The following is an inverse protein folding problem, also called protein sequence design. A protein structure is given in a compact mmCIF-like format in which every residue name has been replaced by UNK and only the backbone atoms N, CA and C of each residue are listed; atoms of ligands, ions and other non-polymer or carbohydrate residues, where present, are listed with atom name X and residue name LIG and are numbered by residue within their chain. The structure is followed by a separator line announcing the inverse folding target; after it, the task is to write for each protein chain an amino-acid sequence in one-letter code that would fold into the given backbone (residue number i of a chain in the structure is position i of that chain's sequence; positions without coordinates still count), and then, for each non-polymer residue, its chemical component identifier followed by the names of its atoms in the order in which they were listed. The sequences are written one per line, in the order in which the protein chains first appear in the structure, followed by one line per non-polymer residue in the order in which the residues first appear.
data_IF_305761311319
#
_entry.id   IF_305761311319
#
_cell.length_a   1.000
_cell.length_b   1.000
_cell.length_c   1.000
_cell.angle_alpha   90.00
_cell.angle_beta   90.00
_cell.angle_gamma   90.00
#
_symmetry.space_group_name_H-M   'P 1'
#
loop_
_entity.id
_entity.type
_entity.pdbx_description
1 polymer ?
#
# COMPACT_ATOMS: atom_id res chain seq x y z
N UNK A 1 -16.67 -7.72 -9.68
CA UNK A 1 -17.10 -6.45 -10.54
C UNK A 1 -17.80 -7.12 -12.05
N UNK A 2 -18.78 -7.98 -11.11
CA UNK A 2 -19.79 -9.08 -12.06
C UNK A 2 -20.48 -7.55 -12.65
N UNK A 3 -20.85 -7.69 -13.82
CA UNK A 3 -21.73 -6.67 -14.36
C UNK A 3 -20.88 -5.24 -14.85
N UNK A 4 -20.20 -4.63 -14.43
CA UNK A 4 -19.16 -3.46 -14.40
C UNK A 4 -18.91 -3.49 -16.05
N UNK A 5 -18.84 -2.47 -16.41
CA UNK A 5 -17.86 -1.66 -17.31
C UNK A 5 -16.64 -1.57 -16.70
N UNK A 6 -15.45 -2.89 -17.37
CA UNK A 6 -13.96 -1.92 -16.62
C UNK A 6 -13.12 -2.45 -17.54
N UNK A 7 -12.67 -0.99 -17.51
CA UNK A 7 -11.61 -0.67 -18.27
C UNK A 7 -10.26 -0.35 -17.21
N UNK A 8 -9.59 -1.70 -17.39
CA UNK A 8 -8.52 -1.54 -16.35
C UNK A 8 -7.02 -1.17 -16.99
N UNK A 9 -6.32 -0.16 -16.58
CA UNK A 9 -5.16 -0.07 -16.85
C UNK A 9 -4.02 -0.98 -16.44
N UNK A 10 -2.94 -1.82 -16.77
CA UNK A 10 -1.78 -3.10 -16.93
C UNK A 10 -0.60 -1.72 -16.21
N UNK A 11 -0.33 -2.21 -15.32
CA UNK A 11 1.21 -1.65 -14.91
C UNK A 11 2.01 -2.86 -14.47
N UNK A 12 1.47 -4.39 -15.16
CA UNK A 12 2.80 -5.18 -14.95
C UNK A 12 3.96 -5.26 -15.39
N UNK A 13 3.88 -4.53 -16.59
CA UNK A 13 5.58 -4.62 -17.34
C UNK A 13 6.22 -3.41 -16.24
N UNK A 14 5.57 -2.18 -16.11
CA UNK A 14 6.41 -1.57 -15.47
C UNK A 14 6.89 -1.22 -13.51
N UNK A 15 6.09 -2.06 -12.91
CA UNK A 15 6.32 -2.63 -12.09
C UNK A 15 7.52 -3.59 -11.92
N UNK A 16 8.01 -3.92 -12.61
CA UNK A 16 9.12 -5.11 -13.21
C UNK A 16 10.30 -3.99 -14.28
N UNK A 17 10.50 -3.39 -14.12
CA UNK A 17 11.02 -1.77 -15.40
C UNK A 17 12.28 -1.80 -13.57
N UNK A 18 13.22 -1.54 -14.70
CA UNK A 18 14.39 -0.42 -13.51
C UNK A 18 13.82 0.44 -13.02
N UNK A 19 13.14 1.29 -13.71
CA UNK A 19 12.78 2.52 -12.94
C UNK A 19 11.31 1.88 -13.60
N UNK A 20 9.98 2.12 -12.69
CA UNK A 20 8.82 1.74 -12.87
C UNK A 20 8.24 3.14 -13.25
N UNK A 21 8.71 4.42 -12.96
CA UNK A 21 8.47 5.79 -13.57
C UNK A 21 8.32 6.43 -14.69
N UNK A 22 9.67 5.37 -15.35
CA UNK A 22 9.93 5.70 -16.67
C UNK A 22 9.66 5.24 -17.79
N UNK A 23 8.60 3.74 -17.33
CA UNK A 23 8.45 2.54 -18.05
C UNK A 23 7.02 3.59 -19.07
N UNK A 24 6.35 2.42 -20.01
CA UNK A 24 5.11 2.92 -20.49
C UNK A 24 3.88 1.87 -20.43
N UNK A 25 3.07 2.34 -19.26
CA UNK A 25 2.49 3.31 -18.84
C UNK A 25 3.71 3.73 -17.82
N UNK A 26 3.95 4.64 -17.12
CA UNK A 26 4.30 4.99 -16.24
C UNK A 26 3.52 4.40 -15.05
N UNK A 27 4.46 3.90 -13.76
CA UNK A 27 3.54 3.37 -12.76
C UNK A 27 3.44 4.62 -11.49
N UNK A 28 2.20 4.08 -11.30
CA UNK A 28 1.21 5.15 -10.06
C UNK A 28 2.44 5.48 -9.12
N UNK A 29 2.63 6.15 -8.84
CA UNK A 29 3.05 6.88 -7.13
C UNK A 29 2.34 6.89 -6.16
N UNK A 30 2.78 6.84 -5.52
CA UNK A 30 2.07 6.64 -3.86
C UNK A 30 2.19 7.60 -2.84
N UNK A 31 0.99 7.91 -2.14
CA UNK A 31 0.85 8.65 -1.05
C UNK A 31 1.97 8.09 0.48
N UNK A 32 2.65 7.23 0.50
CA UNK A 32 3.52 6.74 1.59
C UNK A 32 4.76 6.46 0.92
N UNK A 33 6.01 6.74 1.75
CA UNK A 33 7.24 6.92 1.21
C UNK A 33 7.64 5.20 1.90
N UNK A 34 7.57 4.15 1.24
CA UNK A 34 7.48 2.84 1.85
C UNK A 34 8.44 2.23 1.66
N UNK A 35 9.76 1.82 2.65
CA UNK A 35 10.96 1.10 2.16
C UNK A 35 10.95 -0.28 1.13
N UNK A 36 11.54 -0.49 -0.01
CA UNK A 36 10.95 -1.22 -1.01
C UNK A 36 9.79 -1.22 -1.73
N UNK A 37 8.81 -0.77 -1.52
CA UNK A 37 8.11 -0.41 -2.89
C UNK A 37 8.63 -0.25 -4.03
N UNK A 38 8.15 -0.29 -5.07
CA UNK A 38 8.40 -0.29 -6.47
C UNK A 38 8.03 1.47 -7.15
N UNK A 39 6.43 1.95 -6.37
CA UNK A 39 6.08 2.66 -5.96
C UNK A 39 6.92 4.08 -5.52
N UNK A 40 6.93 5.82 -6.16
CA UNK A 40 8.06 6.51 -5.37
C UNK A 40 6.72 6.98 -4.74
N UNK A 41 6.67 7.81 -3.79
CA UNK A 41 6.50 8.69 -3.05
C UNK A 41 5.98 10.33 -3.80
N UNK A 42 4.60 10.68 -3.71
CA UNK A 42 4.73 11.75 -5.09
C UNK A 42 5.13 12.81 -4.73
N UNK A 43 5.56 13.91 -3.81
CA UNK A 43 6.19 14.39 -3.84
C UNK A 43 7.78 14.87 -3.82
N UNK A 44 8.03 13.26 -4.27
CA UNK A 44 9.33 13.04 -4.89
C UNK A 44 9.26 13.11 -6.65
N UNK A 45 8.39 13.25 -7.05
CA UNK A 45 7.73 13.45 -8.40
C UNK A 45 8.01 14.63 -8.85
N UNK A 46 8.29 14.60 -10.50
CA UNK A 46 8.85 16.22 -10.78
C UNK A 46 7.87 16.38 -12.03
N UNK A 47 8.16 17.23 -12.64
CA UNK A 47 6.80 18.15 -13.49
C UNK A 47 6.86 17.42 -14.74
N UNK A 48 7.90 16.53 -15.33
CA UNK A 48 8.25 15.76 -16.58
C UNK A 48 7.73 14.65 -16.32
N UNK A 49 7.41 13.96 -15.12
CA UNK A 49 7.06 12.43 -15.02
C UNK A 49 5.41 12.66 -14.51
N UNK A 50 5.15 13.62 -13.71
CA UNK A 50 3.78 14.53 -13.79
C UNK A 50 3.17 14.60 -14.97
N UNK A 51 3.43 15.13 -16.27
CA UNK A 51 2.65 15.19 -17.48
C UNK A 51 2.24 14.16 -18.04
N UNK A 52 3.71 13.35 -17.67
CA UNK A 52 3.56 11.81 -18.36
C UNK A 52 1.80 10.75 -17.48
N UNK A 53 2.05 10.93 -16.31
CA UNK A 53 0.90 10.77 -15.60
C UNK A 53 -0.58 11.26 -16.06
N UNK A 54 -0.95 12.47 -16.55
CA UNK A 54 -1.62 12.99 -17.00
C UNK A 54 -2.50 12.58 -18.39
N UNK A 55 -1.16 12.67 -19.12
CA UNK A 55 -1.39 11.57 -20.67
C UNK A 55 -1.80 10.58 -20.28
N UNK A 56 -1.51 9.24 -19.45
CA UNK A 56 -1.57 8.03 -19.24
C UNK A 56 -3.35 7.82 -18.97
N UNK A 57 -3.42 8.96 -17.68
CA UNK A 57 -4.96 8.73 -17.08
C UNK A 57 -6.02 9.65 -18.38
N UNK A 58 -5.64 11.03 -19.31
CA UNK A 58 -5.91 11.39 -20.09
C UNK A 58 -6.83 10.45 -20.83
N UNK A 59 -5.38 9.34 -21.45
CA UNK A 59 -5.75 8.09 -22.53
C UNK A 59 -6.98 7.20 -21.84
N UNK A 60 -6.42 7.32 -20.51
CA UNK A 60 -7.57 6.08 -19.85
C UNK A 60 -9.13 6.75 -19.62
N UNK A 61 -9.33 7.35 -19.34
CA UNK A 61 -10.56 8.00 -19.10
C UNK A 61 -11.15 8.21 -20.51
N UNK A 62 -10.50 8.88 -21.67
CA UNK A 62 -11.00 8.65 -22.75
C UNK A 62 -11.72 6.98 -23.38
N UNK A 63 -10.71 5.94 -23.22
CA UNK A 63 -10.90 4.99 -23.58
C UNK A 63 -12.38 4.36 -23.01
N UNK A 64 -12.24 4.89 -20.94
CA UNK A 64 -13.41 4.27 -20.60
C UNK A 64 -14.69 5.11 -20.70
N UNK A 65 -14.63 6.07 -22.07
CA UNK A 65 -15.66 7.12 -22.44
C UNK A 65 -15.98 8.11 -22.04
N UNK A 66 -15.24 8.58 -21.15
CA UNK A 66 -15.34 9.82 -19.86
C UNK A 66 -16.27 11.21 -20.51
N UNK A 67 -15.97 11.50 -21.52
CA UNK A 67 -16.89 12.16 -22.45
C UNK A 67 -18.49 12.46 -22.76
N UNK A 68 -18.85 11.24 -22.48
CA UNK A 68 -20.18 10.53 -22.45
C UNK A 68 -20.71 10.62 -21.03
N UNK A 69 -19.99 10.28 -19.77
CA UNK A 69 -20.20 10.15 -19.12
C UNK A 69 -21.35 11.67 -17.91
N UNK A 70 -22.01 11.20 -16.90
CA UNK A 70 -22.59 12.10 -16.55
C UNK A 70 -22.30 13.04 -15.45
N UNK A 71 -21.11 12.40 -15.17
CA UNK A 71 -20.27 12.50 -13.63
C UNK A 71 -18.91 11.66 -13.79
N UNK A 72 -17.53 12.32 -13.63
CA UNK A 72 -16.77 11.40 -12.67
C UNK A 72 -16.40 11.75 -11.34
N UNK A 73 -16.32 9.65 -10.88
CA UNK A 73 -16.15 9.91 -9.42
C UNK A 73 -15.06 9.47 -9.18
N UNK A 74 -13.74 10.21 -8.70
CA UNK A 74 -12.44 10.22 -8.71
C UNK A 74 -12.39 9.81 -7.72
N UNK A 75 -11.04 8.81 -7.47
CA UNK A 75 -10.82 8.32 -5.94
C UNK A 75 -9.27 8.74 -6.14
N UNK A 76 -8.89 8.95 -5.00
CA UNK A 76 -7.36 9.86 -4.75
C UNK A 76 -7.22 10.99 -5.10
N UNK A 77 -6.89 12.17 -4.44
CA UNK A 77 -6.12 13.72 -5.47
C UNK A 77 -4.79 12.89 -5.92
N UNK A 78 -4.71 12.47 -7.35
CA UNK A 78 -3.89 12.11 -8.07
C UNK A 78 -4.14 12.73 -9.63
N UNK A 79 -3.16 12.67 -10.51
CA UNK A 79 -3.04 13.01 -11.72
C UNK A 79 -3.96 12.94 -12.83
N UNK A 80 -4.99 12.04 -12.51
CA UNK A 80 -6.46 11.91 -12.46
C UNK A 80 -7.45 13.23 -13.21
N UNK A 81 -7.21 14.01 -11.77
CA UNK A 81 -8.02 14.84 -11.87
C UNK A 81 -7.25 15.93 -12.32
N UNK A 82 -6.46 16.02 -12.48
CA UNK A 82 -5.68 16.95 -13.88
C UNK A 82 -6.10 16.45 -15.14
N UNK A 83 -6.30 15.35 -15.39
CA UNK A 83 -6.34 14.40 -16.91
C UNK A 83 -8.04 15.24 -16.99
N UNK A 84 -8.86 14.82 -16.04
CA UNK A 84 -10.16 15.24 -15.96
C UNK A 84 -10.65 16.77 -16.45
N UNK A 85 -10.13 17.39 -15.90
CA UNK A 85 -9.97 18.81 -15.92
C UNK A 85 -9.59 19.17 -17.16
N UNK A 86 -8.31 18.92 -17.85
CA UNK A 86 -8.02 19.64 -18.95
C UNK A 86 -8.79 18.40 -20.05
N UNK A 87 -8.99 17.31 -20.26
CA UNK A 87 -9.89 16.62 -21.24
C UNK A 87 -10.50 16.43 -21.33
N UNK A 88 -11.83 16.72 -20.36
CA UNK A 88 -13.16 16.41 -19.89
C UNK A 88 -13.42 17.57 -19.03
N UNK A 89 -13.85 19.09 -19.30
CA UNK A 89 -14.21 19.70 -18.22
C UNK A 89 -15.33 20.14 -18.34
N UNK A 90 -15.92 19.63 -19.04
CA UNK A 90 -17.55 19.86 -19.17
C UNK A 90 -18.31 19.00 -18.05
N UNK A 91 -17.51 17.96 -17.77
CA UNK A 91 -17.98 16.70 -17.05
C UNK A 91 -18.12 17.10 -15.69
N UNK A 92 -19.00 16.77 -14.40
CA UNK A 92 -18.95 17.26 -13.54
C UNK A 92 -18.19 16.25 -12.43
N UNK A 93 -17.30 16.75 -11.39
CA UNK A 93 -16.62 15.66 -10.87
C UNK A 93 -16.95 15.86 -9.38
N UNK A 94 -16.89 14.50 -8.72
CA UNK A 94 -16.64 14.07 -7.61
C UNK A 94 -15.51 13.42 -7.21
N UNK A 95 -15.07 14.17 -6.48
CA UNK A 95 -13.42 13.63 -5.33
C UNK A 95 -14.18 12.50 -4.59
N UNK A 96 -13.19 11.80 -4.11
CA UNK A 96 -13.16 10.74 -2.92
C UNK A 96 -11.95 10.93 -2.10
N UNK A 97 -11.82 11.45 -1.09
CA UNK A 97 -10.68 11.69 -0.38
C UNK A 97 -10.81 10.78 0.65
N UNK A 98 -9.08 9.93 1.09
CA UNK A 98 -9.27 8.87 2.03
C UNK A 98 -8.24 9.99 2.46
N UNK A 99 -7.61 8.41 4.04
CA UNK A 99 -6.59 8.94 4.96
C UNK A 99 -5.42 9.28 4.28
N UNK A 100 -4.40 8.61 3.68
CA UNK A 100 -3.58 8.53 2.89
C UNK A 100 -2.47 10.38 2.36
N UNK A 101 -3.87 10.67 1.67
CA UNK A 101 -3.54 12.01 1.33
C UNK A 101 -3.57 12.72 1.54
N UNK A 102 -4.60 12.66 2.96
CA UNK A 102 -4.05 14.09 3.91
C UNK A 102 -3.04 13.79 5.13
N UNK A 103 -2.79 12.88 5.04
CA UNK A 103 -1.46 12.46 5.95
C UNK A 103 0.00 12.42 5.23
N UNK A 104 -0.17 12.56 4.01
CA UNK A 104 0.43 12.86 3.16
C UNK A 104 0.73 14.82 3.35
N UNK A 105 -0.42 15.35 3.14
CA UNK A 105 -0.73 17.04 3.54
C UNK A 105 0.07 17.38 4.57
N UNK A 106 -0.41 16.17 5.99
CA UNK A 106 0.27 16.75 7.41
C UNK A 106 1.88 16.52 7.11
N UNK A 107 2.00 15.62 6.71
CA UNK A 107 3.64 15.11 6.54
C UNK A 107 4.46 16.43 5.59
N UNK A 108 3.70 17.26 4.63
CA UNK A 108 3.90 18.37 3.69
C UNK A 108 4.49 19.42 5.09
N UNK A 109 2.85 19.75 5.75
CA UNK A 109 2.95 20.65 6.32
C UNK A 109 3.96 20.81 7.72
N UNK A 110 3.99 19.95 8.43
CA UNK A 110 5.29 19.15 9.21
C UNK A 110 6.57 19.50 8.73
N UNK A 111 6.95 19.90 7.32
CA UNK A 111 8.24 20.16 7.22
C UNK A 111 8.83 18.94 6.28
N UNK A 112 8.45 18.52 4.85
CA UNK A 112 8.86 17.33 4.19
C UNK A 112 10.02 16.71 4.29
N UNK A 113 10.34 15.84 4.17
CA UNK A 113 11.79 14.62 4.13
C UNK A 113 12.17 15.45 2.98
N UNK A 114 13.96 15.23 3.05
CA UNK A 114 14.81 16.12 2.01
C UNK A 114 14.76 15.39 1.07
N UNK A 115 14.27 14.14 0.64
CA UNK A 115 13.73 13.34 -0.68
C UNK A 115 12.70 13.83 -1.19
N UNK A 116 11.66 14.55 -1.24
CA UNK A 116 10.54 15.10 -1.22
C UNK A 116 10.70 16.47 -2.10
N UNK A 117 11.22 16.66 -2.91
CA UNK A 117 11.70 17.81 -3.55
C UNK A 117 10.19 18.42 -4.28
N UNK A 118 9.60 17.72 -4.03
CA UNK A 118 8.44 18.80 -5.06
C UNK A 118 7.27 18.87 -4.03
N UNK A 119 7.26 18.57 -2.94
CA UNK A 119 6.44 18.75 -1.95
C UNK A 119 5.50 19.95 -1.90
N UNK A 120 5.50 20.93 -2.11
CA UNK A 120 4.38 21.73 -2.31
C UNK A 120 3.85 22.25 -3.63
N UNK A 121 4.48 21.66 -4.80
CA UNK A 121 3.95 21.20 -6.28
C UNK A 121 3.06 20.28 -5.87
N UNK A 122 3.36 19.29 -4.86
CA UNK A 122 2.13 18.41 -4.91
C UNK A 122 1.44 18.73 -4.17
N UNK A 123 1.30 19.17 -3.28
CA UNK A 123 0.34 19.55 -2.02
C UNK A 123 -0.69 20.99 -3.28
N UNK A 124 -0.06 21.87 -3.57
CA UNK A 124 -0.97 23.02 -4.38
C UNK A 124 -1.67 22.03 -5.52
N UNK A 125 -1.54 21.07 -5.74
CA UNK A 125 -2.02 20.24 -7.35
C UNK A 125 -3.43 19.75 -6.17
N UNK A 126 -2.90 18.66 -5.02
CA UNK A 126 -3.96 18.02 -4.26
C UNK A 126 -5.41 19.15 -4.06
N UNK A 127 -4.85 20.29 -3.43
CA UNK A 127 -5.18 21.61 -2.91
C UNK A 127 -6.93 22.09 -4.54
N UNK A 128 -5.43 22.23 -5.57
CA UNK A 128 -6.35 22.36 -7.07
C UNK A 128 -7.53 21.63 -7.14
N UNK A 129 -7.04 20.17 -7.06
CA UNK A 129 -8.11 19.29 -7.83
C UNK A 129 -9.55 19.30 -6.71
N UNK A 130 -8.62 19.10 -5.36
CA UNK A 130 -10.08 19.13 -4.52
C UNK A 130 -11.14 20.55 -4.58
N UNK A 131 -10.43 21.37 -5.02
CA UNK A 131 -11.63 22.64 -5.25
C UNK A 131 -11.93 22.69 -6.61
N UNK A 132 -11.83 22.04 -7.23
CA UNK A 132 -12.34 21.87 -8.82
C UNK A 132 -13.73 20.55 -8.84
N UNK A 133 -13.42 19.92 -7.32
CA UNK A 133 -14.86 18.71 -7.70
C UNK A 133 -16.23 19.82 -6.89
N UNK A 134 -17.05 19.16 -8.07
CA UNK A 134 -18.49 19.86 -7.60
C UNK A 134 -19.29 19.03 -5.77
N UNK A 135 -18.41 17.98 -5.59
CA UNK A 135 -18.84 17.64 -3.95
C UNK A 135 -17.50 16.64 -3.71
N UNK A 136 -17.05 16.42 -2.09
CA UNK A 136 -15.42 15.65 -1.99
C UNK A 136 -16.53 14.96 -1.21
N UNK A 137 -16.54 13.38 -1.17
CA UNK A 137 -16.67 12.39 -0.50
C UNK A 137 -15.65 12.33 0.34
N UNK A 138 -15.65 11.86 1.40
CA UNK A 138 -14.88 11.67 2.83
C UNK A 138 -15.21 10.41 3.62
N UNK A 139 -14.83 9.66 3.80
CA UNK A 139 -14.92 8.11 4.82
C UNK A 139 -14.90 8.69 6.52
N UNK A 140 -14.68 9.51 7.23
CA UNK A 140 -14.91 9.72 8.40
C UNK A 140 -15.53 11.17 8.88
N UNK A 141 -16.16 11.20 9.59
CA UNK A 141 -17.16 12.67 10.51
C UNK A 141 -15.78 13.39 10.90
N UNK A 142 -14.62 13.13 11.24
CA UNK A 142 -13.63 14.02 11.57
C UNK A 142 -13.19 14.39 10.10
N UNK A 143 -13.17 13.78 9.28
CA UNK A 143 -12.74 14.62 7.82
C UNK A 143 -13.51 15.37 6.98
N UNK A 144 -14.61 15.67 7.56
CA UNK A 144 -15.85 16.65 7.38
C UNK A 144 -15.30 17.85 7.98
N UNK A 145 -14.84 17.77 9.78
CA UNK A 145 -14.41 19.02 10.19
C UNK A 145 -13.21 19.71 9.58
N UNK A 146 -12.08 18.35 9.35
CA UNK A 146 -10.85 19.07 8.96
C UNK A 146 -10.71 19.41 7.46
N UNK A 147 -11.45 18.36 6.08
CA UNK A 147 -11.12 18.71 4.57
C UNK A 147 -11.16 20.23 4.28
N UNK A 148 -11.99 21.21 4.07
CA UNK A 148 -12.47 22.31 3.92
C UNK A 148 -11.00 23.37 4.36
N UNK A 149 -10.53 22.83 5.69
CA UNK A 149 -9.28 23.58 6.22
C UNK A 149 -8.20 23.19 5.97
N UNK A 150 -7.73 22.21 5.21
CA UNK A 150 -6.45 21.31 4.52
C UNK A 150 -6.60 22.14 3.16
N UNK A 151 -8.02 21.43 2.14
CA UNK A 151 -7.97 21.65 1.07
C UNK A 151 -8.43 22.96 0.49
N UNK A 152 -8.91 23.62 1.68
CA UNK A 152 -9.02 25.43 0.97
C UNK A 152 -10.63 24.87 0.25
N UNK A 153 -12.01 24.09 0.81
CA UNK A 153 -13.35 23.87 0.24
C UNK A 153 -13.87 24.81 0.85
N UNK A 154 -15.09 24.38 0.36
CA UNK A 154 -15.92 25.02 0.79
C UNK A 154 -16.96 23.74 1.68
N UNK A 155 -17.06 24.03 2.91
CA UNK A 155 -17.47 22.81 3.86
C UNK A 155 -18.79 22.16 3.31
N UNK A 156 -19.87 23.03 2.32
CA UNK A 156 -21.35 22.60 1.84
C UNK A 156 -21.18 21.27 0.71
N UNK A 157 -19.58 21.66 0.36
CA UNK A 157 -19.48 20.37 -0.71
C UNK A 157 -18.74 19.48 0.05
N UNK A 158 -18.40 19.20 1.15
CA UNK A 158 -17.65 17.89 2.05
C UNK A 158 -18.43 17.09 2.42
N UNK A 159 -19.09 16.04 2.13
CA UNK A 159 -20.05 14.92 2.40
C UNK A 159 -19.33 13.83 3.14
N UNK A 160 -20.18 12.95 4.30
CA UNK A 160 -19.20 12.31 4.39
C UNK A 160 -20.29 10.75 3.85
N UNK A 161 -19.58 10.02 3.27
CA UNK A 161 -19.85 8.48 2.94
C UNK A 161 -19.14 7.47 3.14
N UNK A 162 -19.23 7.08 4.21
CA UNK A 162 -18.69 5.87 4.95
C UNK A 162 -18.44 4.39 3.74
N UNK A 163 -17.61 3.74 3.59
CA UNK A 163 -17.18 2.77 3.00
C UNK A 163 -18.27 1.89 3.07
N UNK A 164 -18.72 1.19 2.29
CA UNK A 164 -19.53 -0.11 2.67
C UNK A 164 -19.16 -1.18 2.95
N UNK A 165 -19.85 -2.18 3.37
CA UNK A 165 -19.54 -3.80 3.55
C UNK A 165 -20.56 -4.52 3.73
N UNK A 166 -20.64 -5.54 2.93
CA UNK A 166 -21.30 -6.67 2.61
C UNK A 166 -21.43 -7.41 3.74
N UNK A 167 -22.53 -7.65 4.71
CA UNK A 167 -23.25 -7.92 5.68
C UNK A 167 -23.40 -9.29 5.45
N UNK A 168 -23.30 -10.23 4.41
CA UNK A 168 -23.60 -11.50 4.45
C UNK A 168 -22.55 -12.36 3.71
N UNK A 169 -21.64 -11.34 3.08
CA UNK A 169 -20.15 -11.74 2.86
C UNK A 169 -19.11 -11.63 4.14
N UNK A 170 -19.44 -10.49 4.52
CA UNK A 170 -18.63 -10.43 6.13
C UNK A 170 -19.09 -10.45 7.63
N UNK A 171 -18.93 -10.83 7.91
CA UNK A 171 -19.41 -10.98 9.64
C UNK A 171 -18.48 -10.21 10.27
N UNK A 172 -18.85 -9.13 11.92
CA UNK A 172 -18.09 -8.85 12.42
C UNK A 172 -16.81 -9.88 13.90
N UNK A 173 -16.11 -10.08 14.01
CA UNK A 173 -15.38 -10.51 14.77
C UNK A 173 -15.40 -10.26 15.89
N UNK A 174 -16.32 -10.81 16.91
CA UNK A 174 -15.93 -9.81 18.15
C UNK A 174 -14.32 -9.40 18.70
N UNK A 175 -14.32 -8.44 18.39
CA UNK A 175 -12.90 -7.88 19.08
C UNK A 175 -12.63 -7.44 20.74
N UNK A 176 -11.54 -7.69 21.42
CA UNK A 176 -12.15 -6.94 23.25
C UNK A 176 -11.65 -5.29 22.69
N UNK A 177 -11.92 -4.80 23.81
CA UNK A 177 -12.06 -3.38 23.98
C UNK A 177 -10.36 -2.83 23.34
N UNK A 178 -8.80 -3.65 23.93
CA UNK A 178 -7.59 -3.25 23.67
C UNK A 178 -7.44 -3.78 22.19
N UNK A 179 -7.63 -5.27 21.90
CA UNK A 179 -7.74 -5.49 20.33
C UNK A 179 -8.21 -4.23 19.28
N UNK A 180 -9.19 -3.82 19.78
CA UNK A 180 -9.63 -2.63 19.35
C UNK A 180 -8.92 -1.39 19.19
N UNK A 181 -8.42 -1.07 19.98
CA UNK A 181 -7.19 0.02 20.38
C UNK A 181 -5.95 -0.13 19.64
N UNK A 182 -5.48 -1.05 19.28
CA UNK A 182 -4.15 -1.66 18.45
C UNK A 182 -3.93 -1.32 17.33
N UNK A 183 -2.93 -0.18 17.01
CA UNK A 183 -2.65 -0.24 15.77
C UNK A 183 -2.45 -1.41 14.68
N UNK A 184 -3.16 -1.25 13.72
CA UNK A 184 -3.71 -2.40 12.72
C UNK A 184 -2.53 -2.82 12.13
N UNK A 185 -1.53 -3.64 12.71
CA UNK A 185 -0.13 -4.38 12.25
C UNK A 185 -0.97 -6.11 12.01
N UNK A 186 -1.36 -6.56 10.41
CA UNK A 186 -1.98 -8.02 10.78
C UNK A 186 -0.67 -9.23 11.18
N UNK A 187 -1.39 -9.83 12.08
CA UNK A 187 -0.60 -10.70 12.81
C UNK A 187 0.31 -11.37 11.99
N UNK A 188 1.41 -11.58 11.72
CA UNK A 188 2.13 -12.52 10.63
C UNK A 188 1.48 -14.19 10.23
N UNK A 189 1.61 -14.19 9.42
CA UNK A 189 0.66 -15.73 9.85
C UNK A 189 1.98 -17.02 10.10
N UNK A 190 1.75 -17.30 10.99
CA UNK A 190 3.02 -18.31 11.39
C UNK A 190 2.74 -19.23 10.24
N UNK A 191 4.19 -19.85 9.56
CA UNK A 191 4.03 -21.19 8.31
C UNK A 191 3.17 -22.14 8.86
N UNK A 192 2.48 -22.47 7.87
CA UNK A 192 1.76 -23.94 8.31
C UNK A 192 2.89 -25.09 8.55
N UNK A 193 2.28 -25.95 9.59
CA UNK A 193 3.30 -27.21 9.55
C UNK A 193 2.68 -27.84 8.44
N UNK A 194 4.29 -28.50 7.79
CA UNK A 194 4.89 -28.73 6.50
C UNK A 194 3.28 -30.25 6.61
N UNK A 195 2.56 -30.33 5.28
CA UNK A 195 1.35 -31.29 5.16
C UNK A 195 2.41 -32.61 5.02
N UNK A 196 2.38 -33.40 5.62
CA UNK A 196 2.87 -34.95 5.81
C UNK A 196 3.08 -35.55 4.69
N UNK A 197 4.00 -36.20 4.04
CA UNK A 197 3.54 -36.31 2.26
C UNK A 197 2.97 -38.38 2.32
N UNK A 198 1.76 -37.75 1.79
CA UNK A 198 0.55 -38.55 1.86
C UNK A 198 1.47 -40.35 1.35
N UNK A 199 0.50 -41.31 2.29
CA UNK A 199 1.18 -42.62 2.15
C UNK A 199 1.29 -43.27 0.81
N UNK A 200 2.61 -43.68 0.28
CA UNK A 200 2.56 -43.93 -1.45
C UNK A 200 1.65 -45.39 -1.70
N UNK A 201 1.77 -45.73 -2.89
CA UNK A 201 0.60 -46.67 -2.74
C UNK A 201 1.55 -48.13 -2.66
N UNK A 202 0.54 -49.31 -2.18
CA UNK A 202 1.01 -50.13 -2.07
C UNK A 202 1.41 -51.36 -2.77
N UNK A 203 2.46 -51.44 -3.10
CA UNK A 203 3.15 -52.41 -3.78
C UNK A 203 3.05 -53.73 -3.30
N UNK A 204 2.53 -54.75 -4.31
CA UNK A 204 2.11 -56.14 -3.51
C UNK A 204 4.18 -56.66 -3.68
N UNK A 205 3.99 -57.04 -2.27
CA UNK A 205 5.25 -58.20 -1.94
C UNK A 205 5.78 -59.43 -3.00
N UNK A 206 6.73 -59.65 -3.43
CA UNK A 206 7.07 -60.94 -4.42
C UNK A 206 8.11 -61.00 -4.15
N UNK A 207 8.70 -62.28 -4.23
CA UNK A 207 9.97 -63.41 -2.81
C UNK A 207 11.57 -63.49 -3.79
N UNK A 208 12.27 -64.00 -2.87
CA UNK A 208 13.68 -63.24 -3.80
C UNK A 208 14.81 -64.04 -4.26
N UNK A 209 15.97 -63.50 -4.60
CA UNK A 209 17.35 -64.04 -4.37
C UNK A 209 17.86 -64.75 -5.45
N UNK A 210 19.09 -65.19 -6.24
CA UNK A 210 20.37 -64.95 -5.40
C UNK A 210 21.54 -63.88 -5.37
N UNK A 211 22.19 -63.41 -4.83
CA UNK A 211 23.55 -63.59 -4.19
C UNK A 211 24.89 -63.53 -5.40
N UNK A 212 25.92 -62.81 -5.14
CA UNK A 212 27.20 -62.65 -4.99
C UNK A 212 27.86 -61.28 -4.76
N UNK A 213 28.10 -60.91 -3.46
CA UNK A 213 29.74 -60.85 -3.00
C UNK A 213 29.67 -59.29 -2.88
N UNK A 214 31.35 -58.90 -2.52
CA UNK A 214 32.36 -59.47 -0.96
C UNK A 214 33.03 -58.25 -0.72
N UNK A 215 33.13 -58.58 0.66
CA UNK A 215 33.72 -57.49 1.64
C UNK A 215 33.24 -56.03 2.35
N UNK A 216 33.53 -55.65 3.06
CA UNK A 216 34.32 -55.77 4.80
C UNK A 216 34.87 -54.93 5.31
N UNK A 217 34.90 -54.41 6.57
CA UNK A 217 35.81 -53.87 7.25
C UNK A 217 36.08 -52.33 7.15
N UNK A 218 36.38 -51.51 8.21
CA UNK A 218 36.19 -51.45 9.52
C UNK A 218 35.84 -50.47 10.35
N UNK A 219 35.17 -49.23 11.32
CA UNK A 219 35.40 -49.48 12.66
C UNK A 219 35.69 -47.94 13.57
N UNK A 220 35.32 -47.96 14.35
CA UNK A 220 35.49 -47.18 15.64
C UNK A 220 35.88 -45.27 15.28
N UNK A 221 35.06 -44.79 15.95
CA UNK A 221 34.07 -44.23 17.20
C UNK A 221 35.56 -43.36 18.07
N UNK A 222 35.20 -42.69 19.17
CA UNK A 222 34.46 -41.29 19.19
C UNK A 222 34.92 -40.76 20.16
N UNK A 223 34.52 -38.89 20.33
CA UNK A 223 34.57 -38.03 21.83
C UNK A 223 35.63 -37.48 22.11
N UNK A 224 36.04 -36.70 22.83
CA UNK A 224 35.10 -35.75 23.60
C UNK A 224 34.88 -34.38 23.41
N UNK A 225 34.11 -33.34 24.11
CA UNK A 225 34.37 -31.36 24.56
C UNK A 225 35.51 -31.28 26.43
N UNK A 226 35.66 -30.58 25.89
CA UNK A 226 35.34 -29.09 26.95
C UNK A 226 35.56 -27.79 26.49
N UNK A 227 35.07 -26.78 27.89
CA UNK A 227 34.34 -26.17 28.61
C UNK A 227 33.97 -24.81 28.83
N UNK A 228 32.95 -23.94 28.80
CA UNK A 228 33.10 -23.00 30.19
C UNK A 228 33.62 -21.61 30.40
N UNK A 229 32.65 -20.32 30.04
CA UNK A 229 32.10 -19.59 31.10
C UNK A 229 33.36 -19.13 31.75
N UNK A 230 33.22 -17.35 32.65
CA UNK A 230 32.14 -16.53 32.23
C UNK A 230 33.23 -14.81 32.63
N UNK A 231 32.62 -14.00 32.50
CA UNK A 231 32.38 -12.28 33.08
C UNK A 231 30.84 -12.17 32.58
N UNK A 232 30.37 -10.91 33.02
CA UNK A 232 30.20 -10.10 34.37
C UNK A 232 30.69 -8.64 34.12
N UNK A 233 29.79 -7.48 34.89
CA UNK A 233 30.13 -6.22 34.85
C UNK A 233 28.54 -6.04 34.46
N UNK A 234 27.57 -4.97 35.00
CA UNK A 234 27.45 -3.70 36.32
C UNK A 234 28.70 -2.63 36.13
N UNK A 235 28.50 -1.65 35.84
CA UNK A 235 27.18 -1.22 37.40
C UNK A 235 26.44 0.26 36.84
N UNK A 236 25.41 0.81 37.31
CA UNK A 236 25.06 2.25 37.63
C UNK A 236 25.72 3.24 37.69
N UNK A 237 25.37 4.39 37.87
CA UNK A 237 23.71 5.44 38.64
C UNK A 237 23.31 6.52 37.96
N UNK A 238 22.36 6.96 38.25
CA UNK A 238 21.44 8.47 38.74
C UNK A 238 22.19 9.64 38.23
N UNK A 239 21.41 10.53 37.64
CA UNK A 239 21.88 12.20 37.61
C UNK A 239 21.06 13.31 38.42
N UNK A 240 20.89 14.24 38.12
CA UNK A 240 19.57 15.11 38.94
C UNK A 240 18.90 16.18 37.96
N UNK A 241 17.80 16.51 38.62
CA UNK A 241 16.90 17.52 38.29
C UNK A 241 17.05 18.86 38.45
N UNK A 242 16.16 20.14 37.64
CA UNK A 242 15.49 21.37 38.05
C UNK A 242 16.16 22.64 37.41
N UNK A 243 15.57 23.10 37.20
CA UNK A 243 15.83 24.65 36.70
C UNK A 243 15.77 25.18 35.33
N UNK A 244 15.00 25.89 35.09
CA UNK A 244 13.11 26.78 35.54
C UNK A 244 12.20 26.43 34.67
#
# INVERSE_FOLDING_TARGET
YAGLDVHAVDFTAAARAPDPLAADPPFQPSFEDRPGAPDRVYASVDDATFERLVALWAKALDAAGAARADLLHLHHLTPIHEAALRHFPHVPRVGHIHGTELAMLDRIRAGAPAGWRYADRWAERMRRWAQSCDRLLVLSPEAVARVPAELGVDPDRVVWAPNGFDPQAFDRRPASPPERRAPGLPPARAPRPEARPAPGPRSRRTVPSPTVGSGSVTCRSPTPPPSSSPTRGSSSSTGPKMGR
#
